data_IF_205276758614
#
_entry.id   IF_205276758614
#
_cell.length_a   1.000
_cell.length_b   1.000
_cell.length_c   1.000
_cell.angle_alpha   90.00
_cell.angle_beta   90.00
_cell.angle_gamma   90.00
#
_symmetry.space_group_name_H-M   'P 1'
#
loop_
_entity.id
_entity.type
_entity.pdbx_description
1 polymer ?
#
# COMPACT_ATOMS: atom_id res chain seq x y z
N UNK A 1 20.54 -6.51 21.26
CA UNK A 1 20.58 -7.05 22.62
C UNK A 1 19.65 -7.04 23.17
N UNK A 2 18.36 -6.60 23.30
CA UNK A 2 17.03 -6.51 24.03
C UNK A 2 16.67 -8.07 24.76
N UNK A 3 17.29 -8.04 25.78
CA UNK A 3 16.90 -9.08 26.68
C UNK A 3 15.61 -9.70 26.89
N UNK A 4 15.22 -10.81 27.68
CA UNK A 4 14.04 -10.99 28.26
C UNK A 4 13.67 -10.03 29.37
N UNK A 5 12.76 -9.05 29.00
CA UNK A 5 12.48 -9.02 30.11
C UNK A 5 11.34 -9.76 30.77
N UNK A 6 11.66 -10.41 32.40
CA UNK A 6 10.88 -11.29 32.88
C UNK A 6 9.37 -10.07 33.57
N UNK A 7 8.42 -10.43 33.41
CA UNK A 7 7.05 -9.83 33.67
C UNK A 7 6.82 -10.16 35.38
N UNK A 8 7.46 -8.92 36.06
CA UNK A 8 7.16 -8.41 37.77
C UNK A 8 6.35 -7.78 37.43
N UNK A 9 5.52 -7.62 37.94
CA UNK A 9 4.10 -6.99 38.91
C UNK A 9 4.75 -5.92 38.95
N UNK A 10 6.00 -5.32 40.11
CA UNK A 10 6.96 -4.21 40.23
C UNK A 10 7.45 -3.55 39.59
N UNK A 11 6.93 -3.47 38.06
CA UNK A 11 7.19 -2.48 36.84
C UNK A 11 6.19 -1.12 37.02
N UNK A 12 5.03 -2.00 37.24
CA UNK A 12 3.18 -1.17 37.44
C UNK A 12 3.53 -0.41 38.99
N UNK A 13 4.02 -0.78 39.91
CA UNK A 13 3.77 -0.42 41.05
C UNK A 13 4.85 1.27 41.13
N UNK A 14 6.42 0.65 40.52
CA UNK A 14 7.19 1.70 40.68
C UNK A 14 7.15 2.99 39.36
N UNK A 15 6.38 2.38 38.53
CA UNK A 15 5.56 3.56 37.91
C UNK A 15 3.97 4.25 38.28
N UNK A 16 3.65 3.61 39.02
CA UNK A 16 2.22 4.59 39.97
C UNK A 16 2.85 5.25 40.75
N UNK A 17 4.11 4.61 41.53
CA UNK A 17 4.79 5.83 42.14
C UNK A 17 5.39 6.58 42.12
N UNK A 18 6.07 6.35 40.99
CA UNK A 18 6.56 7.81 40.46
C UNK A 18 5.92 8.73 39.44
N UNK A 19 4.54 8.42 39.27
CA UNK A 19 3.43 9.23 38.49
C UNK A 19 2.43 9.73 39.58
N UNK A 20 2.64 9.22 40.50
CA UNK A 20 1.73 9.61 41.63
C UNK A 20 1.98 11.02 42.38
N UNK A 21 1.72 12.02 41.57
CA UNK A 21 1.85 13.49 41.88
C UNK A 21 0.59 13.55 42.60
N UNK A 22 0.83 14.05 44.05
CA UNK A 22 -0.27 13.91 45.61
C UNK A 22 -1.11 14.84 44.83
N UNK A 23 -2.36 14.50 44.41
CA UNK A 23 -3.55 15.75 44.15
C UNK A 23 -3.58 15.95 45.95
N UNK A 24 -3.51 16.81 46.46
CA UNK A 24 -4.35 17.01 48.04
C UNK A 24 -4.78 17.69 47.63
N UNK A 25 -6.35 17.15 48.15
CA UNK A 25 -7.40 17.50 48.44
C UNK A 25 -7.36 18.93 49.83
N UNK A 26 -8.09 19.87 49.99
CA UNK A 26 -7.73 20.88 51.12
C UNK A 26 -9.44 19.83 52.29
N UNK A 27 -8.70 19.33 52.96
CA UNK A 27 -9.52 19.01 54.55
C UNK A 27 -10.37 19.87 54.74
N UNK A 28 -11.23 20.33 54.50
CA UNK A 28 -12.09 21.35 55.11
C UNK A 28 -13.46 20.73 55.23
N UNK A 29 -14.44 20.75 56.66
CA UNK A 29 -15.20 20.19 56.47
C UNK A 29 -16.24 20.80 56.36
N UNK A 30 -17.51 20.78 56.68
CA UNK A 30 -18.77 21.34 56.77
C UNK A 30 -20.16 20.28 56.15
N UNK A 31 -21.11 19.87 57.26
CA UNK A 31 -21.79 18.95 57.19
C UNK A 31 -22.30 19.41 55.57
N UNK A 32 -22.42 17.91 54.96
CA UNK A 32 -23.45 17.69 53.81
C UNK A 32 -24.56 17.16 53.60
N UNK A 33 -25.79 16.70 53.93
CA UNK A 33 -27.07 15.58 54.17
C UNK A 33 -26.43 14.60 53.46
N UNK A 34 -26.42 13.40 53.67
CA UNK A 34 -26.63 12.30 52.81
C UNK A 34 -27.20 12.09 52.18
N UNK A 35 -27.16 12.76 50.43
CA UNK A 35 -27.71 11.97 49.86
C UNK A 35 -27.54 10.87 49.57
N UNK A 36 -28.26 9.83 49.50
CA UNK A 36 -27.47 8.27 49.10
C UNK A 36 -26.84 8.21 47.65
N UNK A 37 -25.44 8.65 47.30
CA UNK A 37 -25.05 8.62 46.21
C UNK A 37 -25.82 7.21 45.80
N UNK A 38 -27.03 7.05 44.66
CA UNK A 38 -27.19 5.72 43.83
C UNK A 38 -25.41 5.37 43.23
N UNK A 39 -25.35 3.76 44.21
CA UNK A 39 -24.26 3.43 43.81
C UNK A 39 -24.04 3.13 42.70
N UNK A 40 -22.63 3.84 42.04
CA UNK A 40 -22.15 3.94 40.51
C UNK A 40 -22.92 1.99 39.54
N UNK A 41 -23.93 2.21 39.43
CA UNK A 41 -24.53 1.07 38.55
C UNK A 41 -23.67 1.36 37.48
N UNK A 42 -22.28 0.95 37.49
CA UNK A 42 -21.44 0.32 36.43
C UNK A 42 -22.26 -0.26 35.42
N UNK A 43 -22.83 0.37 33.67
CA UNK A 43 -23.21 -0.39 33.32
C UNK A 43 -23.23 -1.64 32.75
N UNK A 44 -23.48 -2.59 33.03
CA UNK A 44 -23.40 -3.96 32.77
C UNK A 44 -24.01 -4.25 31.32
N UNK A 45 -23.34 -4.59 30.88
CA UNK A 45 -23.25 -5.24 29.33
C UNK A 45 -22.87 -6.59 29.45
N UNK A 46 -23.74 -7.27 28.21
CA UNK A 46 -23.74 -8.50 27.95
C UNK A 46 -22.13 -9.25 27.21
N UNK A 47 -21.85 -10.25 27.73
CA UNK A 47 -20.52 -10.89 27.36
C UNK A 47 -20.32 -10.84 25.97
N UNK A 48 -21.70 -11.40 25.19
CA UNK A 48 -21.77 -10.86 23.44
C UNK A 48 -21.32 -9.59 23.25
N UNK A 49 -21.93 -8.12 24.05
CA UNK A 49 -21.36 -6.94 23.12
C UNK A 49 -19.92 -6.61 23.77
N UNK A 50 -19.04 -7.06 25.57
CA UNK A 50 -17.37 -7.00 25.47
C UNK A 50 -17.15 -8.26 24.02
N UNK A 51 -17.25 -9.23 23.94
CA UNK A 51 -16.99 -9.71 23.14
C UNK A 51 -16.87 -9.12 21.49
N UNK A 52 -18.17 -8.76 20.98
CA UNK A 52 -18.10 -7.48 19.72
C UNK A 52 -16.86 -6.79 19.75
N UNK A 53 -17.03 -5.74 21.30
CA UNK A 53 -16.17 -4.74 21.00
C UNK A 53 -14.28 -5.24 20.94
N UNK A 54 -14.42 -6.52 21.81
CA UNK A 54 -12.81 -7.12 21.92
C UNK A 54 -12.65 -7.39 20.06
N UNK A 55 -13.49 -7.90 19.42
CA UNK A 55 -13.08 -8.16 18.01
C UNK A 55 -13.03 -6.86 17.38
N UNK A 56 -13.41 -5.96 17.26
CA UNK A 56 -13.72 -4.63 16.92
C UNK A 56 -12.66 -3.76 17.12
N UNK A 57 -11.79 -3.35 18.57
CA UNK A 57 -11.17 -3.48 18.54
C UNK A 57 -9.62 -4.10 18.21
N UNK A 58 -9.34 -4.78 17.66
CA UNK A 58 -8.74 -5.90 16.96
C UNK A 58 -8.37 -5.46 15.95
N UNK A 59 -10.15 -5.61 14.98
CA UNK A 59 -9.85 -5.85 13.33
C UNK A 59 -9.73 -4.07 13.53
N UNK A 60 -10.20 -3.16 13.66
CA UNK A 60 -10.37 -1.98 13.87
C UNK A 60 -8.41 -1.27 13.38
N UNK A 61 -8.37 -2.18 15.42
CA UNK A 61 -6.68 -1.74 15.62
C UNK A 61 -5.26 -2.60 15.15
N UNK A 62 -5.74 -3.37 13.88
CA UNK A 62 -5.06 -4.27 13.45
C UNK A 62 -3.76 -4.96 14.13
N UNK A 63 -4.68 -4.89 15.54
CA UNK A 63 -3.76 -5.73 16.54
C UNK A 63 -3.37 -7.14 16.24
N UNK A 64 -2.32 -7.72 17.08
CA UNK A 64 -2.14 -9.34 17.58
C UNK A 64 -3.43 -10.09 18.05
N UNK A 65 -3.65 -11.36 17.61
CA UNK A 65 -4.79 -11.78 18.03
C UNK A 65 -4.44 -12.55 19.78
N UNK A 66 -2.99 -12.41 20.16
CA UNK A 66 -2.46 -12.84 21.19
C UNK A 66 -2.50 -11.85 22.41
N UNK A 67 -3.22 -10.80 21.99
CA UNK A 67 -2.52 -9.19 22.47
C UNK A 67 -3.83 -9.63 24.09
N UNK A 68 -5.13 -9.99 23.50
CA UNK A 68 -6.11 -10.56 24.09
C UNK A 68 -5.80 -11.15 25.62
N UNK A 69 -4.75 -12.33 25.43
CA UNK A 69 -4.38 -12.72 26.65
C UNK A 69 -3.02 -12.16 27.37
N UNK A 70 -2.40 -10.82 27.37
CA UNK A 70 -2.07 -9.83 27.81
C UNK A 70 -2.75 -9.86 29.60
N UNK A 71 -1.85 -9.83 30.57
CA UNK A 71 -2.56 -9.54 31.39
C UNK A 71 -3.34 -8.60 31.56
N UNK A 72 -2.35 -7.35 31.44
CA UNK A 72 -2.74 -6.11 31.18
C UNK A 72 -4.03 -4.97 30.81
N UNK A 73 -4.35 -6.41 29.68
CA UNK A 73 -5.77 -6.18 28.71
C UNK A 73 -6.41 -7.02 29.63
N UNK A 74 -6.16 -8.20 29.90
CA UNK A 74 -7.29 -8.86 30.79
C UNK A 74 -7.91 -8.05 32.35
N UNK A 75 -6.78 -7.32 33.03
CA UNK A 75 -6.89 -6.51 33.93
C UNK A 75 -8.06 -5.58 33.55
N UNK A 76 -7.98 -4.90 32.37
CA UNK A 76 -8.12 -3.94 32.15
C UNK A 76 -9.61 -4.07 31.74
N UNK A 77 -10.26 -5.20 31.40
CA UNK A 77 -11.72 -5.76 30.84
C UNK A 77 -12.14 -6.06 31.89
N UNK A 78 -11.75 -6.80 32.98
CA UNK A 78 -12.28 -7.45 34.25
C UNK A 78 -12.32 -5.92 34.84
N UNK A 79 -11.96 -4.80 35.40
CA UNK A 79 -12.24 -3.48 35.45
C UNK A 79 -12.83 -2.82 34.79
N UNK A 80 -13.12 -2.96 34.01
CA UNK A 80 -14.00 -2.62 33.02
C UNK A 80 -15.70 -3.09 33.42
N UNK A 81 -15.51 -4.40 33.44
CA UNK A 81 -16.73 -5.59 32.73
C UNK A 81 -16.13 -6.76 33.97
N UNK A 82 -16.14 -6.52 35.49
CA UNK A 82 -15.94 -7.66 36.27
C UNK A 82 -16.48 -9.14 36.18
N UNK A 83 -18.00 -9.10 35.53
CA UNK A 83 -18.76 -10.35 35.14
C UNK A 83 -18.73 -10.98 33.79
N UNK A 84 -17.47 -10.02 33.01
CA UNK A 84 -17.20 -11.06 31.91
C UNK A 84 -15.85 -11.17 31.26
N UNK A 85 -15.82 -13.13 31.18
CA UNK A 85 -14.51 -13.40 30.67
C UNK A 85 -13.98 -12.72 29.21
N UNK A 86 -12.97 -13.08 29.32
CA UNK A 86 -11.89 -12.42 28.12
C UNK A 86 -11.30 -13.67 27.51
N UNK A 87 -12.09 -13.64 25.91
CA UNK A 87 -11.63 -14.76 25.20
C UNK A 87 -10.20 -14.80 25.13
N UNK A 88 -9.90 -15.98 24.56
CA UNK A 88 -8.64 -16.40 24.07
C UNK A 88 -8.21 -16.25 22.64
N UNK A 89 -7.06 -15.71 22.51
CA UNK A 89 -6.40 -16.03 20.74
C UNK A 89 -7.22 -16.43 20.12
N UNK A 90 -7.72 -17.89 20.34
CA UNK A 90 -7.77 -19.19 19.47
C UNK A 90 -9.66 -18.90 19.50
N UNK A 91 -10.31 -18.52 20.29
CA UNK A 91 -11.58 -17.82 19.97
C UNK A 91 -11.42 -16.49 19.33
N UNK A 92 -10.45 -15.79 19.73
CA UNK A 92 -10.57 -14.48 18.60
C UNK A 92 -10.57 -14.64 17.21
N UNK A 93 -9.48 -15.68 16.70
CA UNK A 93 -9.70 -16.03 15.47
C UNK A 93 -10.41 -17.09 14.58
N UNK A 94 -11.28 -17.79 15.06
CA UNK A 94 -12.48 -18.45 15.01
C UNK A 94 -13.78 -17.77 14.83
N UNK A 95 -14.01 -16.68 15.64
CA UNK A 95 -14.51 -15.39 15.31
C UNK A 95 -14.87 -14.76 14.13
N UNK A 96 -13.06 -14.14 14.23
CA UNK A 96 -12.55 -13.71 12.73
C UNK A 96 -13.19 -14.20 11.74
N UNK A 97 -12.63 -15.76 11.20
CA UNK A 97 -13.30 -16.57 10.37
C UNK A 97 -14.70 -16.93 10.13
N UNK A 98 -15.18 -16.97 11.32
CA UNK A 98 -16.87 -17.33 11.43
C UNK A 98 -17.40 -15.81 10.27
N UNK A 99 -16.77 -14.84 11.45
CA UNK A 99 -16.73 -13.25 10.89
C UNK A 99 -17.07 -13.21 9.25
N UNK A 100 -15.25 -13.34 8.67
CA UNK A 100 -14.82 -13.38 7.12
C UNK A 100 -15.81 -14.54 6.63
N UNK A 101 -15.85 -15.30 6.70
CA UNK A 101 -16.99 -16.58 5.79
C UNK A 101 -18.34 -15.77 5.71
N UNK A 102 -19.11 -14.89 6.73
CA UNK A 102 -20.25 -14.50 6.56
C UNK A 102 -20.26 -13.20 5.64
N UNK A 103 -18.97 -12.35 5.55
CA UNK A 103 -18.88 -11.56 5.17
C UNK A 103 -18.75 -11.30 3.72
N UNK A 104 -18.10 -12.77 3.22
CA UNK A 104 -17.97 -13.33 1.76
C UNK A 104 -19.23 -13.70 1.32
N UNK A 105 -19.91 -14.29 2.14
CA UNK A 105 -21.41 -14.77 1.58
C UNK A 105 -22.25 -13.28 1.68
N UNK A 106 -22.47 -12.37 2.33
CA UNK A 106 -23.00 -11.37 1.87
C UNK A 106 -22.51 -10.42 0.84
N UNK A 107 -21.39 -10.72 0.68
CA UNK A 107 -20.72 -10.09 -0.64
C UNK A 107 -21.02 -10.52 -1.62
N UNK A 108 -21.23 -12.06 -2.14
CA UNK A 108 -21.62 -12.81 -3.44
C UNK A 108 -22.97 -12.63 -3.01
N UNK A 109 -23.72 -12.10 -2.00
CA UNK A 109 -25.02 -11.55 -2.22
C UNK A 109 -25.21 -10.71 -3.11
N UNK A 110 -24.35 -9.60 -2.88
CA UNK A 110 -24.53 -8.25 -3.53
C UNK A 110 -23.84 -8.38 -4.95
N UNK A 111 -23.43 -8.88 -4.75
CA UNK A 111 -22.19 -9.19 -6.69
C UNK A 111 -23.51 -9.83 -7.13
N UNK A 112 -23.90 -10.97 -6.40
CA UNK A 112 -25.62 -10.91 -7.17
C UNK A 112 -26.49 -9.99 -8.26
N UNK A 113 -26.66 -9.12 -7.45
CA UNK A 113 -27.65 -8.19 -7.63
C UNK A 113 -27.36 -7.42 -8.75
N UNK A 114 -26.05 -7.12 -8.82
CA UNK A 114 -25.17 -6.31 -10.05
C UNK A 114 -25.08 -7.42 -11.51
N UNK A 115 -25.17 -6.27 -12.54
CA UNK A 115 -25.25 -7.12 -13.91
C UNK A 115 -23.26 -6.82 -13.93
N UNK A 116 -22.90 -5.59 -13.69
CA UNK A 116 -21.66 -4.97 -14.05
C UNK A 116 -20.52 -5.02 -12.93
N UNK A 117 -19.17 -5.34 -13.48
CA UNK A 117 -18.31 -5.20 -11.89
C UNK A 117 -16.99 -4.93 -12.65
N UNK A 118 -16.44 -3.97 -12.11
CA UNK A 118 -15.03 -3.31 -12.34
C UNK A 118 -13.79 -4.08 -11.09
N UNK A 119 -12.45 -4.63 -11.79
CA UNK A 119 -12.28 -5.25 -10.78
C UNK A 119 -10.58 -4.22 -10.88
N UNK A 120 -10.01 -3.85 -9.55
CA UNK A 120 -8.50 -3.70 -9.76
C UNK A 120 -7.87 -4.48 -9.11
N UNK A 121 -6.36 -4.70 -9.51
CA UNK A 121 -5.67 -5.52 -9.15
C UNK A 121 -3.95 -4.85 -8.64
N UNK A 122 -3.49 -5.11 -7.60
CA UNK A 122 -2.11 -4.85 -7.58
C UNK A 122 -1.38 -5.60 -6.90
N UNK A 123 -0.01 -5.67 -7.19
CA UNK A 123 0.84 -6.85 -6.79
C UNK A 123 2.19 -6.15 -6.19
N UNK A 124 2.14 -6.67 -4.87
CA UNK A 124 3.50 -5.57 -3.92
C UNK A 124 4.32 -6.58 -3.49
N UNK A 125 5.75 -6.29 -2.72
CA UNK A 125 6.51 -7.40 -2.14
C UNK A 125 6.69 -6.75 -0.74
N UNK A 126 6.57 -7.42 0.19
CA UNK A 126 6.77 -6.57 1.34
C UNK A 126 7.26 -7.93 2.85
N UNK A 127 8.23 -7.86 2.68
CA UNK A 127 9.15 -8.61 4.26
C UNK A 127 9.39 -10.03 3.50
N UNK A 128 10.06 -9.55 2.70
CA UNK A 128 10.33 -10.55 1.27
C UNK A 128 8.97 -11.51 1.34
N UNK A 129 8.07 -11.54 1.28
CA UNK A 129 6.63 -11.79 0.52
C UNK A 129 5.85 -11.16 -0.15
N UNK A 130 5.41 -11.70 -1.38
CA UNK A 130 4.60 -10.87 -2.52
C UNK A 130 2.95 -11.13 -1.70
N UNK A 131 2.42 -10.12 -2.10
CA UNK A 131 0.76 -10.37 -2.09
C UNK A 131 0.54 -9.95 -3.31
N UNK A 132 -0.68 -10.34 -3.40
CA UNK A 132 -1.81 -9.86 -4.34
C UNK A 132 -2.87 -8.94 -4.06
N UNK A 133 -3.46 -8.15 -4.25
CA UNK A 133 -4.60 -7.38 -3.91
C UNK A 133 -5.74 -7.28 -4.89
N UNK A 134 -6.63 -8.23 -4.92
CA UNK A 134 -7.75 -7.51 -6.07
C UNK A 134 -9.29 -7.10 -5.25
N UNK A 135 -9.36 -5.81 -5.48
CA UNK A 135 -11.08 -5.03 -5.17
C UNK A 135 -11.91 -4.86 -6.44
N UNK A 136 -13.04 -5.47 -5.97
CA UNK A 136 -14.53 -5.12 -7.14
C UNK A 136 -15.26 -3.90 -6.56
N UNK A 137 -15.34 -2.92 -7.73
CA UNK A 137 -16.08 -1.89 -7.57
C UNK A 137 -17.51 -2.30 -8.27
N UNK A 138 -18.51 -1.23 -8.11
CA UNK A 138 -19.61 -1.54 -9.08
C UNK A 138 -20.50 -0.90 -8.49
N UNK A 139 -21.41 0.22 -9.45
CA UNK A 139 -22.25 1.01 -8.74
C UNK A 139 -23.47 0.51 -8.53
N UNK A 140 -24.17 0.72 -7.23
CA UNK A 140 -25.42 0.50 -6.43
C UNK A 140 -26.72 0.62 -6.79
N UNK A 141 -27.21 0.12 -7.73
CA UNK A 141 -28.42 -0.01 -8.41
C UNK A 141 -29.38 0.80 -8.38
N UNK A 142 -29.48 1.22 -6.90
CA UNK A 142 -31.06 1.73 -6.18
C UNK A 142 -30.48 3.73 -6.09
N UNK A 143 -28.94 3.68 -5.35
CA UNK A 143 -28.61 4.86 -5.01
C UNK A 143 -27.91 5.80 -5.85
N UNK A 144 -27.25 4.78 -7.18
CA UNK A 144 -25.73 5.25 -7.96
C UNK A 144 -24.51 5.53 -7.54
N UNK A 145 -24.44 5.35 -6.18
CA UNK A 145 -23.28 5.57 -5.42
C UNK A 145 -22.16 4.58 -5.96
N UNK A 146 -20.49 4.41 -6.18
CA UNK A 146 -19.93 3.80 -5.97
C UNK A 146 -19.54 2.90 -5.01
N UNK A 147 -19.70 1.65 -5.37
CA UNK A 147 -19.08 0.96 -3.63
C UNK A 147 -17.62 -0.02 -4.50
N UNK A 148 -17.49 -0.52 -3.20
CA UNK A 148 -15.98 -1.23 -3.24
C UNK A 148 -15.70 -2.17 -2.23
N UNK A 149 -15.07 -3.47 -2.51
CA UNK A 149 -14.86 -4.29 -1.97
C UNK A 149 -14.10 -5.05 -2.02
N UNK A 150 -12.32 -5.16 -1.22
CA UNK A 150 -11.51 -6.20 -1.12
C UNK A 150 -12.17 -7.74 -1.12
N UNK A 151 -11.50 -8.24 -2.57
CA UNK A 151 -12.08 -10.07 -3.07
C UNK A 151 -11.12 -10.37 -2.36
N UNK A 152 -9.43 -10.09 -2.58
CA UNK A 152 -8.32 -11.16 -1.43
C UNK A 152 -7.32 -9.87 -1.49
N UNK A 153 -6.39 -10.58 -0.67
CA UNK A 153 -5.37 -9.76 0.05
C UNK A 153 -4.43 -11.37 0.28
N UNK A 154 -3.86 -11.85 -0.41
CA UNK A 154 -3.64 -13.35 -0.34
C UNK A 154 -1.99 -13.08 -0.72
N UNK A 155 -1.44 -13.84 0.06
CA UNK A 155 0.12 -13.83 -0.32
C UNK A 155 0.21 -14.99 -1.73
N UNK A 156 1.10 -14.39 -2.38
CA UNK A 156 1.70 -15.26 -3.93
C UNK A 156 2.71 -15.60 -3.13
N UNK A 157 3.33 -17.10 -3.36
CA UNK A 157 4.30 -18.36 -3.33
C UNK A 157 4.20 -18.75 -4.68
N UNK A 158 6.02 -18.76 -4.35
CA UNK A 158 7.11 -18.89 -5.56
C UNK A 158 7.26 -18.03 -6.73
N UNK A 159 7.22 -18.01 -8.01
CA UNK A 159 7.43 -17.29 -9.01
C UNK A 159 5.83 -16.64 -9.33
N UNK A 160 6.28 -15.19 -9.71
CA UNK A 160 5.08 -14.82 -10.15
C UNK A 160 4.86 -14.37 -11.24
N UNK A 161 4.89 -15.65 -12.09
CA UNK A 161 4.88 -15.61 -13.53
C UNK A 161 3.18 -15.35 -14.11
N UNK A 162 3.60 -15.31 -15.47
CA UNK A 162 1.95 -13.95 -15.87
C UNK A 162 0.48 -15.14 -16.00
N UNK A 163 0.84 -16.42 -15.90
CA UNK A 163 -0.16 -17.74 -16.09
C UNK A 163 -0.60 -17.70 -14.20
N UNK A 164 0.40 -17.90 -13.63
CA UNK A 164 0.24 -17.86 -12.05
C UNK A 164 -0.63 -16.63 -11.38
N UNK A 165 0.11 -15.44 -12.14
CA UNK A 165 -1.38 -14.54 -12.13
C UNK A 165 -2.61 -14.75 -12.80
N UNK A 166 -2.99 -15.26 -13.97
CA UNK A 166 -3.73 -15.43 -14.26
C UNK A 166 -5.16 -16.83 -13.35
N UNK A 167 -4.08 -17.36 -12.85
CA UNK A 167 -4.90 -18.49 -12.36
C UNK A 167 -5.54 -17.78 -11.49
N UNK A 168 -4.78 -17.17 -10.27
CA UNK A 168 -5.04 -16.54 -9.14
C UNK A 168 -6.16 -15.46 -9.62
N UNK A 169 -5.98 -15.04 -10.58
CA UNK A 169 -7.18 -13.73 -10.70
C UNK A 169 -8.54 -14.64 -10.70
N UNK A 170 -8.35 -16.01 -11.78
CA UNK A 170 -9.63 -16.68 -12.36
C UNK A 170 -10.27 -17.25 -11.12
N UNK A 171 -9.62 -17.77 -10.01
CA UNK A 171 -9.86 -18.16 -8.90
C UNK A 171 -10.33 -17.28 -8.25
N UNK A 172 -10.23 -15.99 -7.80
CA UNK A 172 -10.32 -15.17 -7.25
C UNK A 172 -12.36 -14.87 -7.76
N UNK A 173 -12.17 -14.57 -9.23
CA UNK A 173 -13.34 -14.17 -9.45
C UNK A 173 -14.37 -15.55 -9.81
N UNK A 174 -13.83 -16.57 -9.87
CA UNK A 174 -14.59 -17.53 -9.78
C UNK A 174 -15.34 -18.07 -8.33
N UNK A 175 -14.49 -18.11 -7.56
CA UNK A 175 -14.76 -18.00 -5.96
C UNK A 175 -16.03 -16.85 -5.63
N UNK A 176 -15.99 -15.56 -6.30
CA UNK A 176 -17.00 -14.78 -5.75
C UNK A 176 -18.01 -14.89 -6.82
N UNK A 177 -18.21 -15.97 -7.68
CA UNK A 177 -19.24 -15.85 -8.69
C UNK A 177 -19.33 -14.82 -9.97
N UNK A 178 -18.13 -13.94 -10.25
CA UNK A 178 -18.37 -12.75 -10.68
C UNK A 178 -17.67 -13.13 -12.02
N UNK A 179 -16.61 -13.83 -12.70
CA UNK A 179 -16.25 -14.05 -13.81
C UNK A 179 -16.57 -13.41 -14.90
N UNK A 180 -18.17 -13.86 -15.11
CA UNK A 180 -18.85 -13.89 -16.70
C UNK A 180 -19.20 -11.74 -16.04
N UNK A 181 -19.30 -11.04 -14.89
CA UNK A 181 -19.72 -9.72 -14.57
C UNK A 181 -18.55 -8.66 -14.68
N UNK A 182 -17.09 -9.61 -14.76
CA UNK A 182 -15.83 -8.83 -14.62
C UNK A 182 -16.39 -7.81 -15.95
N UNK A 183 -15.98 -6.66 -16.31
CA UNK A 183 -16.24 -5.96 -17.59
C UNK A 183 -14.90 -5.76 -17.98
N UNK A 184 -13.99 -5.15 -16.78
CA UNK A 184 -12.55 -4.79 -17.43
C UNK A 184 -11.83 -5.31 -15.71
N UNK A 185 -10.54 -5.70 -15.95
CA UNK A 185 -9.94 -5.40 -14.64
C UNK A 185 -8.56 -4.52 -14.61
N UNK A 186 -7.94 -3.38 -14.08
CA UNK A 186 -7.32 -1.99 -14.15
C UNK A 186 -6.61 -2.81 -13.47
N UNK A 187 -4.90 -2.72 -13.79
CA UNK A 187 -3.73 -2.99 -13.11
C UNK A 187 -3.05 -2.14 -13.52
N UNK A 188 -1.51 -2.65 -12.67
CA UNK A 188 -0.31 -1.44 -13.06
C UNK A 188 0.35 -1.66 -14.17
N UNK A 189 1.37 -1.53 -14.46
CA UNK A 189 1.83 -1.94 -16.17
C UNK A 189 3.07 -2.72 -15.83
N UNK A 190 2.87 -3.37 -14.97
CA UNK A 190 4.01 -4.77 -14.04
C UNK A 190 3.88 -5.38 -15.46
N UNK A 191 5.17 -5.74 -16.15
CA UNK A 191 5.36 -6.99 -17.27
C UNK A 191 4.32 -8.18 -17.11
N UNK A 192 4.49 -9.15 -16.13
CA UNK A 192 3.73 -10.10 -15.83
C UNK A 192 2.32 -10.03 -16.06
N UNK A 193 1.98 -8.62 -15.38
CA UNK A 193 0.10 -8.30 -15.59
C UNK A 193 0.08 -8.17 -16.87
N UNK A 194 0.83 -7.19 -18.06
CA UNK A 194 0.54 -6.51 -19.56
C UNK A 194 0.56 -7.80 -19.75
N UNK A 195 1.64 -9.09 -19.78
CA UNK A 195 1.73 -10.21 -20.25
C UNK A 195 0.07 -11.52 -20.02
N UNK A 196 -0.14 -11.38 -19.05
CA UNK A 196 -0.97 -12.36 -18.59
C UNK A 196 -2.45 -11.44 -18.98
N UNK A 197 -2.54 -10.93 -19.22
CA UNK A 197 -3.90 -10.04 -19.98
C UNK A 197 -3.30 -9.71 -21.66
N UNK A 198 -2.29 -9.87 -21.97
CA UNK A 198 -2.22 -10.07 -23.52
C UNK A 198 -2.39 -11.69 -23.93
N UNK A 199 -2.35 -12.51 -23.10
CA UNK A 199 -2.14 -14.08 -23.57
C UNK A 199 -3.69 -14.28 -23.13
N UNK A 200 -4.03 -14.32 -21.83
CA UNK A 200 -5.49 -14.79 -21.33
C UNK A 200 -6.64 -13.71 -21.40
N UNK A 201 -6.00 -12.54 -21.79
CA UNK A 201 -7.62 -11.15 -21.78
C UNK A 201 -8.32 -11.36 -23.05
N UNK A 202 -9.60 -10.67 -22.52
CA UNK A 202 -10.22 -10.32 -24.38
C UNK A 202 -10.00 -9.61 -24.27
N UNK A 203 -9.88 -9.55 -26.13
CA UNK A 203 -9.57 -8.88 -26.70
C UNK A 203 -10.42 -7.48 -26.91
N UNK A 204 -9.84 -6.17 -26.66
CA UNK A 204 -10.45 -4.95 -27.00
C UNK A 204 -9.88 -4.20 -27.86
N UNK A 205 -11.10 -3.91 -28.89
CA UNK A 205 -10.28 -2.81 -29.98
C UNK A 205 -10.01 -1.40 -29.63
N UNK A 206 -9.92 -1.17 -28.43
CA UNK A 206 -9.75 0.01 -27.84
C UNK A 206 -8.52 0.32 -27.37
N UNK A 207 -7.70 -1.33 -26.53
CA UNK A 207 -6.75 -1.32 -26.42
C UNK A 207 -5.48 -1.26 -27.27
N UNK A 208 -4.98 -0.61 -27.94
CA UNK A 208 -3.72 -0.24 -28.47
C UNK A 208 -3.04 -1.96 -28.55
N UNK A 209 -3.25 -2.66 -29.69
CA UNK A 209 -2.53 -3.32 -30.07
C UNK A 209 -0.85 -3.18 -30.48
N UNK A 210 -0.15 -3.41 -29.57
CA UNK A 210 1.67 -3.73 -29.72
C UNK A 210 2.14 -1.42 -29.31
N UNK A 211 2.34 -1.31 -28.48
CA UNK A 211 4.00 0.04 -28.88
C UNK A 211 4.87 -0.94 -28.35
N UNK A 212 5.27 -2.38 -28.39
CA UNK A 212 6.29 -2.70 -28.53
C UNK A 212 7.08 -3.36 -29.92
N UNK A 213 7.38 -2.24 -30.50
CA UNK A 213 8.50 -2.33 -31.26
C UNK A 213 9.47 -1.55 -31.32
N UNK A 214 10.99 -1.35 -30.99
CA UNK A 214 11.81 -0.54 -31.05
C UNK A 214 12.53 0.12 -30.02
N UNK A 215 12.60 -0.35 -28.86
CA UNK A 215 13.47 0.13 -27.56
C UNK A 215 14.06 -1.05 -26.62
N UNK A 216 14.54 -2.21 -26.87
CA UNK A 216 14.87 -3.04 -26.40
C UNK A 216 16.00 -2.27 -25.17
N UNK A 217 15.88 -2.93 -23.86
CA UNK A 217 16.63 -2.67 -22.87
C UNK A 217 17.02 -4.00 -22.81
N UNK A 218 18.29 -4.44 -23.18
CA UNK A 218 18.68 -6.03 -22.65
C UNK A 218 18.55 -6.01 -21.44
N UNK A 219 17.55 -6.94 -21.07
CA UNK A 219 18.36 -7.76 -19.71
C UNK A 219 19.11 -8.55 -19.78
N UNK A 220 20.33 -8.75 -19.96
CA UNK A 220 21.21 -9.52 -19.93
C UNK A 220 20.71 -11.05 -18.82
N UNK A 221 20.50 -11.77 -19.04
CA UNK A 221 20.49 -13.08 -18.16
C UNK A 221 21.34 -13.84 -18.46
N UNK A 222 22.48 -14.15 -18.07
CA UNK A 222 23.67 -14.40 -17.90
C UNK A 222 23.36 -15.91 -17.53
N UNK A 223 23.19 -16.70 -18.54
CA UNK A 223 23.43 -18.28 -18.13
C UNK A 223 23.30 -19.01 -19.30
N UNK A 224 24.76 -19.64 -19.79
CA UNK A 224 25.15 -20.71 -20.05
C UNK A 224 25.19 -21.60 -21.58
N UNK A 225 26.16 -21.30 -22.27
CA UNK A 225 26.23 -22.51 -23.32
C UNK A 225 25.80 -23.63 -23.70
N UNK A 226 24.76 -24.34 -24.41
CA UNK A 226 25.06 -25.59 -25.43
C UNK A 226 24.96 -25.21 -26.89
N UNK A 227 25.91 -25.76 -27.57
CA UNK A 227 25.50 -25.64 -28.94
C UNK A 227 24.80 -27.14 -29.33
N UNK A 228 24.07 -26.16 -30.57
CA UNK A 228 23.52 -27.67 -31.40
C UNK A 228 23.43 -27.22 -32.37
N UNK A 229 23.55 -27.72 -33.68
CA UNK A 229 23.55 -27.05 -34.89
C UNK A 229 22.20 -27.22 -36.08
N UNK A 230 21.74 -27.04 -36.58
CA UNK A 230 21.35 -26.98 -37.83
C UNK A 230 20.83 -28.08 -38.60
N UNK A 231 19.48 -28.21 -39.05
CA UNK A 231 19.17 -29.54 -39.65
C UNK A 231 17.70 -29.61 -40.01
N UNK A 232 17.04 -28.82 -41.53
CA UNK A 232 16.36 -29.47 -42.01
C UNK A 232 15.21 -29.63 -41.77
N UNK A 233 13.86 -29.06 -42.65
CA UNK A 233 12.24 -28.85 -42.41
C UNK A 233 11.98 -30.16 -43.14
N UNK A 234 11.68 -31.74 -42.27
CA UNK A 234 10.65 -32.32 -43.15
C UNK A 234 8.89 -32.36 -42.44
N UNK A 235 8.61 -32.21 -43.47
CA UNK A 235 6.68 -32.27 -43.03
C UNK A 235 5.95 -33.32 -42.94
N UNK A 236 5.92 -33.55 -41.64
CA UNK A 236 5.42 -34.43 -40.93
C UNK A 236 3.37 -34.91 -41.55
N UNK A 237 2.96 -35.59 -41.82
CA UNK A 237 1.14 -35.39 -41.14
C UNK A 237 1.00 -35.72 -40.58
N UNK A 238 0.53 -34.63 -39.40
CA UNK A 238 -0.13 -35.06 -38.05
C UNK A 238 -1.92 -35.38 -37.92
N UNK A 239 -1.62 -36.35 -36.76
CA UNK A 239 -3.05 -37.66 -37.04
C UNK A 239 -3.49 -36.32 -36.27
N UNK A 240 -4.96 -36.21 -36.54
CA UNK A 240 -6.26 -35.04 -36.36
C UNK A 240 -6.69 -35.62 -35.09
N UNK A 241 -6.63 -37.06 -34.62
CA UNK A 241 -7.36 -37.53 -33.33
C UNK A 241 -6.02 -36.65 -32.18
N UNK A 242 -4.48 -36.70 -32.71
CA UNK A 242 -3.97 -36.03 -31.32
C UNK A 242 -4.05 -34.53 -31.61
N UNK A 243 -4.54 -33.90 -32.33
CA UNK A 243 -5.20 -32.76 -32.06
C UNK A 243 -6.06 -32.44 -30.91
N UNK A 244 -6.80 -33.10 -31.22
CA UNK A 244 -8.28 -33.19 -30.23
C UNK A 244 -7.78 -33.75 -28.43
N UNK A 245 -6.80 -34.53 -28.47
CA UNK A 245 -5.81 -34.53 -27.28
C UNK A 245 -4.99 -33.59 -26.90
N UNK A 246 -4.33 -32.87 -27.51
CA UNK A 246 -3.75 -31.70 -27.58
C UNK A 246 -4.69 -30.37 -26.29
N UNK A 247 -4.85 -30.58 -25.52
CA UNK A 247 -5.65 -29.65 -24.30
C UNK A 247 -5.01 -27.79 -24.53
N UNK A 248 -5.76 -27.46 -25.97
CA UNK A 248 -5.95 -26.30 -26.30
C UNK A 248 -5.71 -24.95 -25.06
N UNK A 249 -4.93 -24.97 -24.40
CA UNK A 249 -4.18 -24.12 -24.26
C UNK A 249 -4.86 -22.80 -23.24
N UNK A 250 -5.95 -22.68 -23.31
CA UNK A 250 -6.38 -21.69 -22.58
C UNK A 250 -7.35 -22.09 -21.21
N UNK A 251 -6.00 -22.47 -19.99
CA UNK A 251 -6.86 -22.65 -18.84
C UNK A 251 -7.77 -21.49 -18.55
N UNK A 252 -6.99 -20.03 -18.59
CA UNK A 252 -7.64 -19.04 -18.28
C UNK A 252 -8.36 -18.43 -19.09
N UNK A 253 -9.65 -17.61 -18.71
CA UNK A 253 -9.79 -16.54 -19.57
C UNK A 253 -10.21 -15.32 -18.40
N UNK A 254 -9.35 -14.45 -18.51
CA UNK A 254 -9.46 -12.80 -18.59
C UNK A 254 -10.43 -11.85 -18.60
N UNK A 255 -10.76 -11.09 -18.35
CA UNK A 255 -11.68 -9.81 -18.70
C UNK A 255 -10.55 -9.20 -19.52
N UNK A 256 -11.37 -7.68 -20.10
CA UNK A 256 -10.31 -6.67 -20.36
C UNK A 256 -9.83 -6.14 -19.99
N UNK A 257 -8.53 -5.54 -20.21
CA UNK A 257 -7.59 -4.95 -19.55
C UNK A 257 -8.25 -3.68 -19.48
N UNK A 258 -7.53 -3.10 -17.96
CA UNK A 258 -7.12 -1.87 -18.50
C UNK A 258 -5.76 -1.01 -17.69
N UNK A 259 -5.09 -0.45 -18.35
CA UNK A 259 -3.87 -0.29 -17.60
C UNK A 259 -3.84 1.05 -16.67
N UNK A 260 -3.78 1.22 -15.55
CA UNK A 260 -3.93 1.75 -14.49
C UNK A 260 -3.25 3.09 -14.89
N UNK A 261 -3.47 4.16 -15.20
CA UNK A 261 -3.84 5.69 -15.64
C UNK A 261 -2.42 6.17 -14.81
N UNK A 262 -2.67 6.03 -13.51
CA UNK A 262 -1.66 6.27 -12.34
C UNK A 262 -0.32 6.36 -12.55
N UNK A 263 0.26 4.45 -13.40
CA UNK A 263 1.21 4.36 -13.22
C UNK A 263 1.57 4.91 -14.75
N UNK A 264 1.00 4.88 -15.79
CA UNK A 264 0.91 5.39 -17.02
C UNK A 264 1.53 6.94 -16.79
N UNK A 265 1.19 7.65 -16.07
CA UNK A 265 1.60 8.91 -15.75
C UNK A 265 2.88 9.06 -15.36
N UNK A 266 2.76 8.77 -14.18
CA UNK A 266 4.39 8.34 -13.29
C UNK A 266 5.28 8.17 -14.81
N UNK A 267 4.88 6.72 -15.37
CA UNK A 267 6.12 6.41 -16.39
C UNK A 267 6.75 7.56 -17.13
N UNK A 268 5.80 8.12 -17.75
CA UNK A 268 6.06 9.11 -18.93
C UNK A 268 7.28 10.39 -18.01
N UNK A 269 7.36 10.43 -17.02
CA UNK A 269 7.94 11.11 -16.23
C UNK A 269 9.53 10.42 -15.96
N UNK A 270 8.74 8.93 -16.10
CA UNK A 270 10.67 8.53 -16.23
C UNK A 270 10.98 8.02 -17.09
N UNK A 271 10.34 7.96 -18.12
CA UNK A 271 10.98 8.12 -19.81
C UNK A 271 11.42 9.58 -20.24
N UNK A 272 10.96 10.70 -19.53
CA UNK A 272 11.62 11.52 -19.94
C UNK A 272 12.82 12.52 -18.75
N UNK A 273 13.06 11.41 -18.07
CA UNK A 273 14.36 11.63 -17.00
C UNK A 273 15.51 10.71 -17.60
N UNK A 274 15.04 9.46 -18.12
CA UNK A 274 15.75 8.76 -18.86
C UNK A 274 16.37 8.74 -20.61
N UNK A 275 15.85 9.60 -21.08
CA UNK A 275 15.99 10.54 -21.92
C UNK A 275 17.12 11.61 -21.72
N UNK A 276 16.63 12.63 -20.60
CA UNK A 276 17.15 13.42 -19.80
C UNK A 276 18.81 12.97 -19.82
N UNK A 277 18.79 12.13 -18.96
CA UNK A 277 20.02 10.92 -18.66
C UNK A 277 20.99 11.22 -19.88
N UNK A 278 20.67 10.82 -20.84
CA UNK A 278 21.59 11.13 -21.71
C UNK A 278 22.70 12.27 -22.07
N UNK A 279 22.21 13.26 -21.70
CA UNK A 279 22.72 14.47 -21.62
C UNK A 279 23.60 14.61 -20.24
N UNK A 280 24.77 14.71 -20.91
CA UNK A 280 26.17 14.25 -19.44
C UNK A 280 25.90 15.73 -18.61
N UNK A 281 25.54 16.95 -18.54
CA UNK A 281 25.68 17.49 -17.57
C UNK A 281 24.42 17.49 -16.93
N UNK A 282 23.05 16.96 -17.50
CA UNK A 282 22.12 16.65 -16.65
C UNK A 282 22.24 15.49 -15.68
N UNK A 283 23.02 14.69 -16.28
CA UNK A 283 22.86 13.54 -15.64
C UNK A 283 24.11 13.93 -14.13
N UNK A 284 25.12 14.30 -14.71
CA UNK A 284 25.77 14.55 -13.39
C UNK A 284 25.22 15.42 -12.16
N UNK A 285 24.56 16.39 -12.67
CA UNK A 285 23.70 17.58 -11.68
C UNK A 285 22.95 17.00 -10.89
N UNK A 286 21.88 16.08 -11.69
CA UNK A 286 21.33 15.32 -11.14
C UNK A 286 21.35 13.75 -10.16
N UNK A 287 22.75 13.39 -10.76
CA UNK A 287 23.69 12.43 -9.47
C UNK A 287 23.72 12.97 -8.12
N UNK A 288 24.20 14.13 -8.21
CA UNK A 288 24.97 14.97 -7.45
C UNK A 288 23.85 15.59 -6.47
N UNK A 289 22.70 16.51 -6.98
CA UNK A 289 21.65 16.47 -5.83
C UNK A 289 20.71 15.44 -5.21
N UNK A 290 20.77 14.38 -6.02
CA UNK A 290 19.72 13.24 -5.64
C UNK A 290 20.70 12.42 -4.74
N UNK A 291 21.61 12.44 -4.59
CA UNK A 291 22.78 11.09 -3.93
C UNK A 291 22.90 12.09 -2.61
N UNK A 292 23.21 13.48 -2.95
CA UNK A 292 22.98 14.26 -1.51
C UNK A 292 21.70 13.95 -0.70
N UNK A 293 20.33 13.89 -1.17
CA UNK A 293 19.12 14.04 -0.86
C UNK A 293 19.07 12.39 -0.03
N UNK A 294 19.34 11.55 -0.96
CA UNK A 294 19.45 10.12 -0.67
C UNK A 294 20.37 10.00 0.69
N UNK A 295 21.46 10.41 0.73
CA UNK A 295 22.33 10.39 1.72
C UNK A 295 21.75 10.62 3.45
N UNK A 296 20.90 12.02 3.06
CA UNK A 296 20.23 12.83 4.25
C UNK A 296 19.21 11.85 4.70
N UNK A 297 18.38 11.73 3.69
CA UNK A 297 17.16 10.79 3.91
C UNK A 297 17.06 9.28 4.81
N UNK A 298 18.81 8.99 4.07
CA UNK A 298 19.10 7.32 4.86
C UNK A 298 19.61 7.60 6.42
N UNK A 299 20.09 9.13 6.53
CA UNK A 299 20.83 9.36 7.80
C UNK A 299 19.15 9.44 9.01
N UNK A 300 18.73 10.14 8.35
CA UNK A 300 17.28 10.58 9.14
C UNK A 300 16.71 9.34 9.62
N UNK A 301 16.55 8.11 8.77
CA UNK A 301 15.85 7.15 8.95
C UNK A 301 16.24 6.37 9.92
N UNK A 302 17.90 5.98 9.94
CA UNK A 302 18.86 5.27 10.75
C UNK A 302 18.90 6.11 12.07
N UNK A 303 18.66 7.16 12.00
CA UNK A 303 18.95 7.31 13.69
C UNK A 303 17.54 8.47 14.42
N UNK A 304 17.47 8.34 15.41
CA UNK A 304 16.77 9.42 16.25
C UNK A 304 17.29 10.28 16.73
N UNK A 305 18.23 10.55 17.43
CA UNK A 305 19.21 11.11 17.55
C UNK A 305 19.61 12.78 15.86
N UNK A 306 19.53 11.74 15.01
CA UNK A 306 19.83 12.29 13.41
C UNK A 306 18.78 12.90 12.96
N UNK A 307 17.81 12.93 13.17
CA UNK A 307 16.05 13.22 13.02
C UNK A 307 15.39 13.93 13.91
N UNK A 308 16.15 14.28 15.35
CA UNK A 308 16.06 15.22 16.25
C UNK A 308 16.57 16.37 15.63
N UNK A 309 17.94 15.99 15.16
CA UNK A 309 18.77 17.11 14.97
C UNK A 309 18.61 18.07 14.04
N UNK A 310 17.61 17.38 12.61
CA UNK A 310 17.28 17.68 11.67
C UNK A 310 16.20 18.75 11.99
N UNK A 311 14.92 18.18 12.88
CA UNK A 311 13.87 18.98 13.18
C UNK A 311 14.33 19.80 13.78
N UNK A 312 15.58 20.28 14.69
CA UNK A 312 15.60 21.20 15.67
C UNK A 312 16.45 22.26 14.92
N UNK A 313 17.09 21.99 13.88
CA UNK A 313 17.47 22.75 12.58
C UNK A 313 16.94 23.37 11.71
N UNK A 314 15.91 22.43 11.08
CA UNK A 314 15.48 22.76 9.70
C UNK A 314 13.49 23.29 10.08
N UNK A 315 13.39 22.48 11.47
CA UNK A 315 11.47 22.60 12.12
C UNK A 315 10.84 22.04 11.44
N UNK A 316 11.42 21.20 10.77
CA UNK A 316 10.59 20.28 9.78
C UNK A 316 10.93 18.70 9.85
N UNK A 317 10.18 17.79 9.92
CA UNK A 317 10.95 16.37 9.53
C UNK A 317 11.06 16.06 8.21
N UNK A 318 12.10 15.80 7.52
CA UNK A 318 12.37 15.17 6.44
C UNK A 318 11.28 13.58 6.05
N UNK A 319 10.65 13.96 4.94
CA UNK A 319 9.68 12.68 4.21
C UNK A 319 10.68 11.44 3.51
N UNK A 320 10.47 10.68 3.95
CA UNK A 320 11.43 9.58 3.20
C UNK A 320 10.61 9.11 1.79
N UNK A 321 11.40 8.75 0.74
CA UNK A 321 10.98 8.16 -0.58
C UNK A 321 10.48 7.02 -0.46
N UNK A 322 9.23 6.56 -0.85
CA UNK A 322 8.88 5.51 -0.83
C UNK A 322 8.58 4.84 -2.25
N UNK A 323 9.44 3.72 -3.08
CA UNK A 323 9.30 3.43 -4.11
C UNK A 323 7.70 3.08 -5.05
N UNK A 324 7.03 2.47 -3.67
CA UNK A 324 5.76 2.05 -4.03
C UNK A 324 4.21 2.93 -4.23
N UNK A 325 4.91 4.21 -3.66
CA UNK A 325 4.00 5.26 -4.02
C UNK A 325 4.85 6.45 -4.91
N UNK A 326 4.07 6.39 -6.46
CA UNK A 326 4.80 7.02 -7.33
C UNK A 326 5.21 8.72 -7.24
N UNK A 327 3.94 9.52 -6.08
CA UNK A 327 4.22 10.95 -5.99
C UNK A 327 5.28 11.12 -4.52
N UNK A 328 6.37 9.56 -4.08
CA UNK A 328 7.11 10.02 -2.92
C UNK A 328 8.19 10.67 -3.18
N UNK A 329 8.65 10.87 -3.98
CA UNK A 329 10.23 11.08 -4.56
C UNK A 329 9.97 12.81 -4.61
N UNK A 330 8.64 13.19 -5.53
CA UNK A 330 8.69 14.40 -5.31
C UNK A 330 8.14 15.41 -3.89
N UNK A 331 7.57 14.43 -3.34
CA UNK A 331 6.44 14.85 -1.70
C UNK A 331 8.49 15.30 -0.60
N UNK A 332 9.15 14.52 -1.32
CA UNK A 332 10.57 14.18 -0.44
C UNK A 332 10.98 15.47 -0.55
N UNK A 333 11.53 15.34 -1.96
CA UNK A 333 12.69 16.43 -2.38
C UNK A 333 11.97 17.95 -2.68
N UNK A 334 9.86 17.72 -2.73
CA UNK A 334 9.76 19.61 -2.36
C UNK A 334 9.93 19.30 -0.82
N UNK A 335 10.02 18.75 0.24
CA UNK A 335 10.17 18.99 1.86
C UNK A 335 11.53 20.05 1.78
N UNK A 336 12.53 19.34 1.20
CA UNK A 336 14.10 19.68 1.11
C UNK A 336 13.78 21.04 0.69
N UNK A 337 13.52 21.24 -0.51
CA UNK A 337 13.23 22.23 -1.32
C UNK A 337 12.50 23.68 -0.13
N UNK A 338 11.62 23.26 0.27
CA UNK A 338 10.52 24.37 1.49
C UNK A 338 10.90 24.50 2.49
N UNK A 339 12.45 23.49 3.37
CA UNK A 339 13.25 23.94 4.16
C UNK A 339 14.25 24.88 3.77
N UNK A 340 14.89 25.14 2.98
CA UNK A 340 15.42 25.52 1.70
C UNK A 340 15.15 27.02 1.87
N UNK A 341 13.68 27.36 1.26
CA UNK A 341 13.04 28.32 1.47
C UNK A 341 12.78 28.94 2.93
N UNK A 342 11.91 28.02 3.48
CA UNK A 342 11.89 28.50 4.36
C UNK A 342 12.73 28.76 5.78
N UNK A 343 13.92 27.99 6.05
CA UNK A 343 14.66 28.28 6.82
C UNK A 343 15.87 28.78 6.22
N UNK A 344 16.10 28.99 5.38
CA UNK A 344 17.37 29.33 4.39
C UNK A 344 18.08 28.35 4.32
N UNK A 345 19.15 28.12 3.44
CA UNK A 345 20.17 27.19 2.94
C UNK A 345 21.15 26.90 4.32
N UNK A 346 21.61 28.00 5.33
CA UNK A 346 22.03 28.33 6.47
C UNK A 346 21.77 26.51 7.27
N UNK A 347 20.25 26.80 7.56
CA UNK A 347 19.79 25.36 8.32
C UNK A 347 20.36 23.79 7.94
N UNK A 348 20.13 23.34 6.38
CA UNK A 348 20.88 22.78 5.63
C UNK A 348 21.70 22.34 5.47
N UNK A 349 22.73 23.49 5.70
CA UNK A 349 24.11 23.39 5.68
C UNK A 349 25.00 22.44 7.45
N UNK A 350 24.09 23.61 8.31
CA UNK A 350 24.69 22.90 9.38
C UNK A 350 23.94 21.80 9.84
N UNK A 351 23.04 20.83 9.25
CA UNK A 351 22.38 19.62 9.59
C UNK A 351 23.91 19.17 8.50
N UNK A 352 23.50 18.96 7.25
CA UNK A 352 24.79 18.89 6.49
C UNK A 352 26.43 18.41 6.73
N UNK A 353 26.36 19.34 8.02
CA UNK A 353 28.07 19.20 8.56
C UNK A 353 28.03 18.08 9.59
N UNK A 354 26.60 18.48 10.54
CA UNK A 354 26.77 17.68 11.29
C UNK A 354 26.71 15.99 11.38
N UNK A 355 26.20 15.76 10.12
CA UNK A 355 25.49 14.61 10.27
C UNK A 355 26.40 13.77 8.84
N UNK A 356 27.84 14.68 8.57
CA UNK A 356 28.92 14.62 7.19
C UNK A 356 28.56 13.79 6.03
N UNK A 357 27.57 14.66 5.55
CA UNK A 357 26.63 14.66 4.39
C UNK A 357 27.10 15.63 3.10
N UNK A 358 27.46 15.54 2.16
CA UNK A 358 28.05 16.10 1.36
C UNK A 358 27.22 17.40 1.09
N UNK A 359 27.72 18.99 1.00
CA UNK A 359 26.86 20.10 0.97
C UNK A 359 26.32 20.40 -0.30
N UNK A 360 25.23 20.74 -0.53
CA UNK A 360 24.21 20.94 -1.75
C UNK A 360 25.54 22.48 -2.20
N UNK A 361 25.10 22.16 -3.35
CA UNK A 361 26.58 23.45 -4.65
C UNK A 361 24.88 24.41 -4.43
N UNK A 362 25.17 25.61 -4.94
CA UNK A 362 24.41 26.64 -5.83
C UNK A 362 23.28 25.72 -6.50
N UNK A 363 24.15 25.14 -7.66
CA UNK A 363 23.79 24.19 -8.33
C UNK A 363 22.83 22.81 -8.17
N UNK A 364 23.02 22.54 -7.73
CA UNK A 364 22.24 21.37 -6.96
C UNK A 364 20.64 21.95 -6.21
N UNK A 365 20.78 22.92 -5.32
CA UNK A 365 19.56 23.62 -5.59
C UNK A 365 18.47 24.15 -6.13
N UNK A 366 19.59 24.97 -6.99
CA UNK A 366 18.93 25.67 -8.25
C UNK A 366 18.33 24.29 -8.83
N UNK A 367 18.59 23.03 -9.33
CA UNK A 367 18.29 21.91 -9.85
C UNK A 367 17.02 21.29 -9.19
N UNK A 368 16.96 21.22 -7.66
CA UNK A 368 16.11 20.24 -6.94
C UNK A 368 14.98 21.95 -7.12
N UNK A 369 14.54 22.96 -7.11
CA UNK A 369 13.97 23.45 -7.51
C UNK A 369 13.25 23.53 -8.54
N UNK A 370 13.68 23.69 -9.82
CA UNK A 370 13.41 23.21 -11.41
C UNK A 370 12.63 21.48 -11.36
N UNK A 371 13.43 21.05 -10.62
CA UNK A 371 12.50 19.36 -10.34
C UNK A 371 11.08 19.74 -9.77
N UNK A 372 11.01 20.47 -8.34
CA UNK A 372 10.01 20.60 -8.04
C UNK A 372 8.79 21.33 -8.54
N UNK A 373 9.17 22.38 -9.66
CA UNK A 373 8.54 22.89 -10.49
C UNK A 373 7.77 22.29 -11.85
N UNK A 374 9.21 21.64 -12.51
CA UNK A 374 8.77 20.38 -13.31
C UNK A 374 7.80 19.54 -13.12
N UNK A 375 7.81 18.45 -11.62
CA UNK A 375 7.19 17.68 -11.42
C UNK A 375 5.78 17.99 -10.87
N UNK A 376 6.04 19.56 -10.20
CA UNK A 376 4.37 19.82 -9.56
C UNK A 376 3.27 19.37 -10.29
N UNK A 377 2.90 19.53 -11.71
CA UNK A 377 1.48 18.97 -12.50
C UNK A 377 1.48 17.74 -12.41
N UNK A 378 1.99 16.58 -12.50
CA UNK A 378 2.20 15.51 -12.19
C UNK A 378 2.26 14.88 -11.08
N UNK A 379 2.47 15.58 -10.21
CA UNK A 379 2.49 15.14 -8.35
C UNK A 379 1.13 15.11 -8.54
N UNK A 380 0.71 16.50 -8.82
CA UNK A 380 -0.79 16.70 -8.75
C UNK A 380 -2.03 15.70 -8.82
N UNK A 381 -1.37 15.80 -10.32
CA UNK A 381 -2.29 14.89 -11.32
C UNK A 381 -2.54 13.24 -10.68
N UNK A 382 -1.43 12.71 -10.15
CA UNK A 382 -1.57 11.49 -9.27
C UNK A 382 -2.01 12.03 -7.96
N UNK A 383 -2.16 12.33 -7.55
CA UNK A 383 -2.49 12.88 -5.84
C UNK A 383 -4.05 12.92 -6.27
N UNK A 384 -4.81 13.50 -7.64
CA UNK A 384 -6.30 13.85 -7.72
C UNK A 384 -6.77 11.99 -7.86
N UNK A 385 -5.80 11.55 -8.83
CA UNK A 385 -6.12 10.17 -9.84
C UNK A 385 -6.82 8.98 -8.69
N UNK A 386 -5.20 8.97 -7.81
CA UNK A 386 -5.06 8.24 -6.87
C UNK A 386 -5.86 8.26 -5.66
N UNK A 387 -7.17 9.49 -5.55
CA UNK A 387 -8.18 9.72 -4.30
C UNK A 387 -8.92 8.51 -4.28
N UNK A 388 -8.92 7.68 -3.00
CA UNK A 388 -10.57 6.87 -2.55
C UNK A 388 -11.46 7.41 -2.69
N UNK A 389 -12.04 8.45 -2.69
CA UNK A 389 -13.49 8.83 -2.11
C UNK A 389 -13.59 9.94 -3.59
N UNK A 390 -14.77 9.66 -4.51
CA UNK A 390 -15.30 9.92 -5.46
C UNK A 390 -14.64 10.65 -6.64
N UNK A 391 -12.91 9.68 -6.79
CA UNK A 391 -12.29 9.80 -8.00
C UNK A 391 -12.57 8.82 -8.77
N UNK A 392 -13.82 9.22 -10.19
CA UNK A 392 -14.08 8.56 -11.31
C UNK A 392 -13.21 8.25 -12.50
N UNK A 393 -13.17 7.41 -13.53
CA UNK A 393 -12.83 7.14 -14.90
C UNK A 393 -12.77 8.83 -15.40
N UNK A 394 -14.13 9.13 -15.02
CA UNK A 394 -14.47 10.59 -15.75
C UNK A 394 -13.22 11.85 -15.65
N UNK A 395 -12.27 11.36 -14.40
CA UNK A 395 -11.59 12.60 -13.96
C UNK A 395 -10.35 12.16 -14.66
N UNK A 396 -9.97 11.43 -15.54
CA UNK A 396 -8.71 11.35 -15.99
C UNK A 396 -8.48 11.95 -17.40
N UNK A 397 -9.35 12.53 -18.34
CA UNK A 397 -9.23 13.40 -19.27
C UNK A 397 -9.04 14.85 -18.72
N UNK A 398 -10.26 15.68 -17.54
CA UNK A 398 -9.90 16.84 -17.02
C UNK A 398 -8.60 16.87 -16.73
N UNK A 399 -7.82 16.07 -15.66
CA UNK A 399 -6.53 15.81 -15.13
C UNK A 399 -5.68 16.36 -15.77
N UNK A 400 -5.34 15.90 -16.74
CA UNK A 400 -4.31 15.35 -17.76
C UNK A 400 -4.27 17.09 -18.74
N UNK A 401 -5.58 17.17 -18.80
CA UNK A 401 -5.84 18.32 -20.05
C UNK A 401 -5.72 19.79 -19.83
N UNK A 402 -5.90 19.82 -18.09
CA UNK A 402 -5.22 21.17 -17.31
C UNK A 402 -4.02 21.24 -17.85
N UNK A 403 -3.11 20.31 -17.40
CA UNK A 403 -1.78 20.18 -17.45
C UNK A 403 -1.30 20.31 -19.14
N UNK A 404 -2.00 20.32 -20.36
CA UNK A 404 -1.25 20.28 -21.82
C UNK A 404 -1.81 21.89 -22.06
N UNK A 405 -2.07 22.86 -21.23
CA UNK A 405 -2.63 24.07 -21.58
C UNK A 405 -1.30 25.66 -21.05
N UNK A 406 -0.72 24.52 -20.34
CA UNK A 406 0.72 25.02 -19.47
C UNK A 406 1.64 25.06 -20.25
#
# INVERSE_FOLDING_TARGET
MWGHFDRDETHLEEYCQMTSTACKRPSGGTGFKAKQLKLLETKQVSQKTVDRAILCFIVQGLQPFSLVEKPSFQDLIVELQPSSAVMSHTTVRRKIDSDTSKMKERLKNEMKKVPYIATTTDCWTARRRSFIGVTAHWLDPCSFERRSAALACRQLRGSHTFDALAAVLTDIHAKYEISLKVVRTTTDNGSNFVKAFRVFGQQDENNNEELVAEGTIEEEEVGEDCDASDGEVEVEFMDVESILEEDDGLQYQLPKHHRCACHLLNLVSTVDVDRANKTEAYKKLSRSAFSKCQTLWNKASRSPQNAELIEEHCKLHLVQPNSTRWNSSFVAVERVVRIIRDQGEGSVRTVCAALSVPMYSPADIAFLGEYVTTMSPVAKSLNILQGEVNIQMGWLLPTISKHSQA
#
